data_IF_366898378723
#
_entry.id   IF_366898378723
#
_cell.length_a   1.000
_cell.length_b   1.000
_cell.length_c   1.000
_cell.angle_alpha   90.00
_cell.angle_beta   90.00
_cell.angle_gamma   90.00
#
_symmetry.space_group_name_H-M   'P 1'
#
loop_
_entity.id
_entity.type
_entity.pdbx_description
1 polymer ?
#
# COMPACT_ATOMS: atom_id res chain seq x y z
N UNK A 1 16.01 16.24 -2.40
CA UNK A 1 17.12 14.44 -2.15
C UNK A 1 15.60 13.50 -3.27
N UNK A 2 16.66 12.40 -3.42
CA UNK A 2 15.88 11.44 -3.91
C UNK A 2 15.50 10.17 -2.67
N UNK A 3 14.39 9.43 -2.05
CA UNK A 3 14.13 8.65 -1.39
C UNK A 3 12.96 7.24 -2.38
N UNK A 4 13.63 6.01 -1.43
CA UNK A 4 12.34 5.11 -1.33
C UNK A 4 11.53 4.66 -0.33
N UNK A 5 10.47 4.77 -0.47
CA UNK A 5 10.04 4.34 0.30
C UNK A 5 9.59 2.60 0.87
N UNK A 6 10.24 1.95 1.72
CA UNK A 6 10.06 0.61 1.59
C UNK A 6 8.23 0.26 1.96
N UNK A 7 8.29 -1.03 1.42
CA UNK A 7 6.58 -1.42 1.92
C UNK A 7 6.32 -1.49 3.71
N UNK A 8 6.72 -1.93 4.18
CA UNK A 8 6.73 -1.48 5.80
C UNK A 8 6.77 -0.23 6.26
N UNK A 9 7.36 0.38 5.40
CA UNK A 9 7.27 2.16 5.97
C UNK A 9 5.57 2.53 6.04
N UNK A 10 4.64 2.07 4.50
CA UNK A 10 4.19 2.60 3.97
C UNK A 10 2.94 2.07 5.10
N UNK A 11 3.09 0.99 5.13
CA UNK A 11 2.22 0.45 6.19
C UNK A 11 2.00 1.26 7.04
N UNK A 12 3.11 1.08 7.98
CA UNK A 12 2.97 1.85 9.65
C UNK A 12 2.63 3.77 8.94
N UNK A 13 3.08 4.33 8.19
CA UNK A 13 1.97 5.47 7.45
C UNK A 13 0.58 4.80 7.55
N UNK A 14 -0.30 4.29 6.79
CA UNK A 14 -1.26 4.00 6.54
C UNK A 14 -1.70 3.80 7.97
N UNK A 15 -1.56 3.13 9.14
CA UNK A 15 -1.91 2.09 10.11
C UNK A 15 -1.57 3.71 11.28
N UNK A 16 -1.20 4.62 11.28
CA UNK A 16 -1.10 5.61 11.78
C UNK A 16 -0.08 5.83 13.00
N UNK A 17 0.68 5.17 12.50
CA UNK A 17 2.11 5.03 13.67
C UNK A 17 2.62 6.14 13.81
N UNK A 18 4.14 6.11 14.78
CA UNK A 18 4.82 7.20 14.66
C UNK A 18 5.84 7.22 14.30
N UNK A 19 5.64 5.73 13.76
CA UNK A 19 7.19 5.98 12.95
C UNK A 19 6.81 6.08 11.30
N UNK A 20 4.91 6.09 11.09
CA UNK A 20 4.17 6.38 10.04
C UNK A 20 4.04 8.03 10.30
N UNK A 21 4.49 8.37 11.04
CA UNK A 21 5.07 10.23 11.09
C UNK A 21 5.93 11.13 10.24
N UNK A 22 6.76 10.32 10.40
CA UNK A 22 8.19 10.29 9.61
C UNK A 22 8.11 10.28 8.24
N UNK A 23 7.25 9.33 7.78
CA UNK A 23 7.06 9.22 6.29
C UNK A 23 6.25 10.11 5.75
N UNK A 24 5.41 10.86 6.79
CA UNK A 24 4.39 11.89 6.56
C UNK A 24 5.48 13.30 5.91
N UNK A 25 6.53 13.06 6.90
CA UNK A 25 7.66 14.60 6.42
C UNK A 25 7.91 14.16 5.12
N UNK A 26 8.63 13.12 4.76
CA UNK A 26 8.99 12.78 3.53
C UNK A 26 8.14 13.44 2.09
N UNK A 27 7.06 12.81 2.65
CA UNK A 27 5.70 12.86 1.51
C UNK A 27 5.04 14.61 1.43
N UNK A 28 5.63 15.16 2.55
CA UNK A 28 4.78 16.63 2.38
C UNK A 28 6.11 17.12 2.04
N UNK A 29 7.65 17.05 1.86
CA UNK A 29 8.81 18.14 1.54
C UNK A 29 8.70 18.18 0.01
N UNK A 30 8.48 18.98 -0.55
CA UNK A 30 8.18 19.50 -2.07
C UNK A 30 9.73 19.37 -2.80
N UNK A 31 10.64 19.79 -2.23
CA UNK A 31 12.50 18.92 -2.37
C UNK A 31 12.48 17.50 -2.59
N UNK A 32 11.48 16.96 -2.16
CA UNK A 32 11.70 15.14 -1.97
C UNK A 32 11.28 14.51 -3.38
N UNK A 33 12.11 13.70 -3.99
CA UNK A 33 11.11 12.80 -4.57
C UNK A 33 10.86 11.61 -4.60
N UNK A 34 10.32 11.02 -4.57
CA UNK A 34 9.74 9.35 -3.99
C UNK A 34 9.76 8.64 -5.29
N UNK A 35 10.57 7.33 -4.97
CA UNK A 35 10.45 6.48 -5.92
C UNK A 35 9.11 5.41 -6.08
N UNK A 36 8.34 5.10 -6.74
CA UNK A 36 7.35 4.65 -6.88
C UNK A 36 7.86 2.99 -7.40
N UNK A 37 8.07 2.20 -6.43
CA UNK A 37 8.47 1.14 -6.43
C UNK A 37 6.86 -0.28 -7.05
N UNK A 38 7.45 -0.80 -7.54
CA UNK A 38 6.25 -1.77 -8.35
C UNK A 38 6.07 -2.80 -6.81
N UNK A 39 7.66 -3.23 -6.73
CA UNK A 39 7.47 -4.67 -5.60
C UNK A 39 6.90 -3.94 -4.32
N UNK A 40 7.19 -3.00 -4.07
CA UNK A 40 6.86 -2.12 -2.46
C UNK A 40 5.07 -2.45 -2.73
N UNK A 41 4.37 -1.80 -3.65
CA UNK A 41 3.22 -1.62 -4.91
C UNK A 41 2.38 -3.47 -3.94
N UNK A 42 2.94 -4.27 -4.71
CA UNK A 42 2.52 -5.68 -4.24
C UNK A 42 2.66 -5.76 -2.99
N UNK A 43 3.92 -5.54 -2.25
CA UNK A 43 3.72 -6.08 -1.13
C UNK A 43 2.54 -5.47 0.40
N UNK A 44 2.54 -4.53 -0.09
CA UNK A 44 1.39 -3.58 0.27
C UNK A 44 0.09 -4.07 -0.06
N UNK A 45 0.08 -4.34 -1.06
CA UNK A 45 -1.38 -5.16 -1.71
C UNK A 45 -1.90 -6.35 -1.30
N UNK A 46 -0.36 -6.97 -1.04
CA UNK A 46 -0.53 -8.26 -0.60
C UNK A 46 -0.95 -8.51 0.73
N UNK A 47 -0.34 -7.63 1.90
CA UNK A 47 -0.33 -7.57 3.05
C UNK A 47 -1.89 -6.57 3.50
N UNK A 48 -1.89 -6.12 2.96
CA UNK A 48 -3.92 -5.75 2.45
C UNK A 48 -4.92 -6.72 2.82
N UNK A 49 -4.66 -7.56 1.55
CA UNK A 49 -5.41 -8.63 1.37
C UNK A 49 -5.56 -9.59 2.58
N UNK A 50 -4.30 -9.94 2.81
CA UNK A 50 -4.11 -10.28 4.33
C UNK A 50 -4.74 -10.13 5.68
N UNK A 51 -5.03 -8.82 5.29
CA UNK A 51 -5.22 -7.94 6.95
C UNK A 51 -6.95 -8.09 6.73
N UNK A 52 -7.49 -7.60 4.93
CA UNK A 52 -8.56 -7.28 5.62
C UNK A 52 -9.31 -8.64 4.99
N UNK A 53 -8.78 -9.51 4.86
CA UNK A 53 -9.55 -10.98 4.59
C UNK A 53 -10.48 -10.74 2.97
N UNK A 54 -10.49 -12.00 2.09
CA UNK A 54 -11.03 -11.83 0.90
C UNK A 54 -12.09 -11.25 0.58
N UNK A 55 -13.01 -11.29 1.50
CA UNK A 55 -14.59 -11.56 1.62
C UNK A 55 -15.22 -9.54 1.19
N UNK A 56 -14.90 -9.10 1.77
CA UNK A 56 -15.01 -7.93 1.01
C UNK A 56 -14.35 -7.62 -0.71
N UNK A 57 -12.95 -7.67 -0.62
CA UNK A 57 -12.52 -7.95 -2.15
C UNK A 57 -13.26 -8.79 -3.44
N UNK A 58 -13.32 -9.94 -2.83
CA UNK A 58 -14.57 -10.30 -3.79
C UNK A 58 -15.65 -10.00 -4.17
N UNK A 59 -16.22 -9.57 -2.82
CA UNK A 59 -17.49 -8.76 -3.41
C UNK A 59 -17.88 -7.69 -3.88
N UNK A 60 -16.54 -6.63 -4.03
CA UNK A 60 -16.47 -5.75 -5.06
C UNK A 60 -15.68 -6.20 -5.91
N UNK A 61 -15.25 -7.33 -6.76
CA UNK A 61 -15.14 -7.75 -7.96
C UNK A 61 -16.22 -8.13 -8.03
N UNK A 62 -17.22 -7.65 -9.86
CA UNK A 62 -18.43 -7.60 -9.96
C UNK A 62 -18.44 -9.34 -10.98
N UNK A 63 -19.72 -9.89 -11.01
CA UNK A 63 -20.03 -11.25 -11.26
C UNK A 63 -19.27 -12.01 -12.69
N UNK A 64 -18.05 -11.42 -12.91
CA UNK A 64 -17.52 -12.18 -14.06
C UNK A 64 -15.87 -12.51 -13.42
N UNK A 65 -16.50 -13.94 -12.56
CA UNK A 65 -14.82 -14.27 -12.19
C UNK A 65 -15.44 -15.71 -11.74
N UNK A 66 -14.64 -16.35 -12.96
CA UNK A 66 -15.06 -18.18 -13.30
C UNK A 66 -15.45 -19.18 -13.08
N UNK A 67 -17.33 -18.84 -13.13
CA UNK A 67 -18.47 -19.39 -13.01
C UNK A 67 -18.77 -19.70 -14.54
N UNK A 68 -18.46 -19.31 -15.55
CA UNK A 68 -19.32 -18.77 -16.88
C UNK A 68 -18.44 -19.93 -18.05
N UNK A 69 -17.50 -21.08 -18.13
CA UNK A 69 -17.83 -21.88 -19.07
C UNK A 69 -17.62 -23.68 -18.36
#
# INVERSE_FOLDING_TARGET
MIALIDSWAWLEFFAGSKTGEMVKTYLMDEDQEIIKSIINLAEIYSTALDRFDEQPAEKRRGPWSHDAI
#
